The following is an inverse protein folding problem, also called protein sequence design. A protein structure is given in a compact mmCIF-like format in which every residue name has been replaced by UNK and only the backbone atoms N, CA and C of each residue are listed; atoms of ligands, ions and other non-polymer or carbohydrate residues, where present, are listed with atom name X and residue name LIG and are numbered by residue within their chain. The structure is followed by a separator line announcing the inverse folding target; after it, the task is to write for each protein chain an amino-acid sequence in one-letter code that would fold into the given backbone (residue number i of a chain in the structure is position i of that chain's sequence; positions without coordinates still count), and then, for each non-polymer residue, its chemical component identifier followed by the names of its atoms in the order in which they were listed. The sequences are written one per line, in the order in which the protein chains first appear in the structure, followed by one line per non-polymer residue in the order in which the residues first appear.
data_IF_789222788439
#
_entry.id   IF_789222788439
#
_cell.length_a   1.000
_cell.length_b   1.000
_cell.length_c   1.000
_cell.angle_alpha   90.00
_cell.angle_beta   90.00
_cell.angle_gamma   90.00
#
_symmetry.space_group_name_H-M   'P 1'
#
loop_
_entity.id
_entity.type
_entity.pdbx_description
1 polymer ?
#
# COMPACT_ATOMS: atom_id res chain seq x y z
N UNK A 1 7.16 -21.98 12.22
CA UNK A 1 7.73 -21.39 12.64
C UNK A 1 8.01 -20.84 10.79
N UNK A 2 7.44 -20.65 9.97
CA UNK A 2 7.17 -19.85 8.88
C UNK A 2 6.69 -18.44 8.87
N UNK A 3 6.84 -17.50 9.73
CA UNK A 3 6.63 -16.35 9.68
C UNK A 3 8.11 -15.56 9.46
N UNK A 4 7.68 -15.19 8.95
CA UNK A 4 7.25 -14.78 7.16
C UNK A 4 8.15 -14.35 6.23
N UNK A 5 8.45 -15.20 5.13
CA UNK A 5 9.25 -14.83 4.19
C UNK A 5 9.04 -13.41 3.30
N UNK A 6 7.86 -14.10 2.88
CA UNK A 6 7.17 -12.53 2.21
C UNK A 6 6.77 -11.44 3.04
N UNK A 7 6.52 -11.28 4.64
CA UNK A 7 6.20 -9.88 4.74
C UNK A 7 7.97 -9.20 5.06
N UNK A 8 9.05 -9.84 4.98
CA UNK A 8 10.17 -9.15 5.23
C UNK A 8 10.72 -8.86 3.62
N UNK A 9 10.40 -9.69 2.91
CA UNK A 9 10.68 -9.24 1.71
C UNK A 9 9.84 -8.02 1.22
N UNK A 10 8.30 -8.18 1.17
CA UNK A 10 7.87 -7.18 0.64
C UNK A 10 7.96 -5.89 1.40
N UNK A 11 8.60 -5.53 2.44
CA UNK A 11 9.13 -4.49 3.31
C UNK A 11 10.41 -3.93 2.77
N UNK A 12 11.19 -4.76 2.32
CA UNK A 12 12.51 -4.67 1.94
C UNK A 12 12.22 -4.19 0.40
N UNK A 13 11.74 -4.70 0.03
CA UNK A 13 11.39 -4.51 -1.85
C UNK A 13 10.77 -2.99 -1.53
N UNK A 14 9.40 -2.52 -1.04
CA UNK A 14 9.04 -1.25 -0.89
C UNK A 14 9.40 -0.28 -0.69
N UNK A 15 10.98 -0.38 0.55
CA UNK A 15 11.50 0.24 0.89
C UNK A 15 12.76 0.74 -0.41
N UNK A 16 12.88 -0.12 -1.11
CA UNK A 16 14.18 -0.10 -2.08
C UNK A 16 13.56 0.78 -2.96
N UNK A 17 12.14 0.41 -3.37
CA UNK A 17 11.47 1.44 -4.40
C UNK A 17 10.79 3.40 -4.09
N UNK A 18 10.87 3.07 -2.64
CA UNK A 18 9.78 4.04 -2.15
C UNK A 18 11.18 5.50 -1.68
N UNK A 19 12.27 4.62 -1.40
CA UNK A 19 13.69 5.34 -0.63
C UNK A 19 14.15 6.94 -0.90
N UNK A 20 14.02 6.41 -3.03
CA UNK A 20 14.71 7.58 -3.65
C UNK A 20 13.55 8.71 -3.86
N UNK A 21 12.18 8.44 -3.32
CA UNK A 21 11.22 9.51 -3.31
C UNK A 21 10.54 9.61 -2.28
N UNK A 22 10.50 9.78 -1.06
CA UNK A 22 10.75 10.09 0.49
C UNK A 22 11.13 8.77 1.32
N UNK A 23 10.65 9.25 2.62
CA UNK A 23 10.79 8.48 3.70
C UNK A 23 10.43 7.51 4.26
N UNK A 24 11.28 6.56 4.41
CA UNK A 24 10.51 5.17 4.60
C UNK A 24 10.77 4.34 6.05
N UNK A 25 10.21 4.45 6.36
CA UNK A 25 9.99 3.82 8.24
C UNK A 25 9.06 2.49 7.97
N UNK A 26 10.15 1.31 8.21
CA UNK A 26 9.42 -0.40 8.11
C UNK A 26 9.65 -0.70 9.25
N UNK A 27 8.44 -1.55 9.83
CA UNK A 27 7.83 -1.74 11.74
C UNK A 27 7.82 -0.49 12.10
N UNK A 28 7.04 0.68 11.57
CA UNK A 28 6.78 2.09 12.28
C UNK A 28 6.15 1.58 13.70
N UNK A 29 6.28 1.89 14.88
CA UNK A 29 5.63 1.75 16.00
C UNK A 29 4.73 2.73 16.07
N UNK A 30 3.61 1.67 16.48
CA UNK A 30 2.54 2.54 16.97
C UNK A 30 2.36 3.33 18.60
N UNK A 31 2.65 4.43 18.74
CA UNK A 31 2.60 5.05 20.35
C UNK A 31 1.43 4.66 21.27
N UNK A 32 1.95 3.69 21.92
CA UNK A 32 0.79 3.55 23.36
C UNK A 32 0.80 2.06 22.79
N UNK A 33 0.73 1.48 21.77
CA UNK A 33 0.27 0.58 21.07
C UNK A 33 1.15 -0.83 20.77
N UNK A 34 1.55 -1.92 21.18
CA UNK A 34 2.16 -3.07 20.64
C UNK A 34 1.97 -3.30 19.18
N UNK A 35 1.85 -2.59 18.42
CA UNK A 35 1.37 -2.77 16.82
C UNK A 35 2.54 -2.02 16.43
N UNK A 36 2.97 -3.00 15.11
CA UNK A 36 3.67 -1.75 14.12
C UNK A 36 2.85 -1.54 12.36
N UNK A 37 2.91 -0.48 11.93
CA UNK A 37 2.63 -0.37 10.58
C UNK A 37 3.89 -1.35 9.91
N UNK A 38 3.39 -1.92 8.72
CA UNK A 38 4.56 -2.55 8.15
C UNK A 38 5.72 -1.71 7.47
N UNK A 39 4.95 -0.64 6.77
CA UNK A 39 5.69 0.39 6.12
C UNK A 39 5.02 1.73 5.98
N UNK A 40 5.70 2.55 7.12
CA UNK A 40 5.35 4.11 7.08
C UNK A 40 6.13 4.37 5.70
N UNK A 41 5.13 5.55 5.11
CA UNK A 41 5.90 6.52 4.06
C UNK A 41 5.50 7.89 4.23
N UNK A 42 6.27 8.98 4.07
CA UNK A 42 6.22 10.28 3.60
C UNK A 42 7.08 10.36 2.85
N UNK A 43 6.07 10.53 1.55
CA UNK A 43 6.75 11.49 0.31
C UNK A 43 7.39 12.48 0.05
N UNK A 44 8.42 12.92 -0.52
CA UNK A 44 9.53 13.96 -0.86
C UNK A 44 8.64 15.09 -2.07
N UNK A 45 7.90 16.18 -1.75
CA UNK A 45 7.34 16.37 -2.53
C UNK A 45 8.40 17.57 -3.44
N UNK A 46 9.50 17.51 -3.58
CA UNK A 46 10.42 17.87 -4.39
C UNK A 46 10.61 16.69 -5.58
N UNK A 47 10.76 15.78 -5.20
CA UNK A 47 11.35 14.74 -5.77
C UNK A 47 10.85 13.28 -6.46
N UNK A 48 9.47 14.15 -6.03
CA UNK A 48 8.32 12.31 -6.97
C UNK A 48 7.92 12.91 -8.47
N UNK A 49 8.78 12.22 -9.34
CA UNK A 49 8.66 11.69 -10.27
C UNK A 49 8.61 10.73 -10.17
N UNK A 50 6.79 9.97 -9.83
CA UNK A 50 6.54 8.74 -9.85
C UNK A 50 5.96 8.24 -11.26
N UNK A 51 6.60 8.45 -12.09
CA UNK A 51 5.94 8.28 -13.30
C UNK A 51 6.59 6.92 -14.04
N UNK A 52 7.57 6.78 -13.66
CA UNK A 52 8.03 5.09 -13.48
C UNK A 52 7.79 3.95 -12.81
N UNK A 53 6.53 4.25 -11.69
CA UNK A 53 6.84 3.69 -10.82
C UNK A 53 5.22 3.31 -10.89
N UNK A 54 4.52 4.04 -12.03
CA UNK A 54 3.36 3.37 -12.55
C UNK A 54 2.07 3.46 -10.82
N UNK A 55 1.65 2.32 -10.82
CA UNK A 55 0.89 2.80 -9.83
C UNK A 55 1.06 2.54 -8.57
N UNK A 56 2.66 1.92 -8.34
CA UNK A 56 2.99 1.91 -7.00
C UNK A 56 3.26 3.63 -6.56
N UNK A 57 3.74 4.05 -7.71
CA UNK A 57 3.94 5.35 -7.30
C UNK A 57 2.49 6.53 -7.42
N UNK A 58 1.55 6.65 -8.30
CA UNK A 58 0.62 6.78 -7.69
C UNK A 58 -0.24 6.66 -6.38
N UNK A 59 -0.01 5.77 -5.71
CA UNK A 59 -0.77 5.70 -4.49
C UNK A 59 0.30 5.91 -3.04
N UNK A 60 1.55 6.37 -3.55
CA UNK A 60 2.36 6.53 -2.15
C UNK A 60 2.22 8.78 -2.47
N UNK A 61 1.48 9.51 -3.52
CA UNK A 61 1.57 10.30 -2.93
C UNK A 61 0.69 11.44 -2.38
N UNK A 62 0.47 10.86 -1.21
CA UNK A 62 0.53 11.32 0.31
C UNK A 62 1.17 10.66 1.03
N UNK A 63 1.29 11.40 2.30
CA UNK A 63 1.77 10.19 3.76
C UNK A 63 0.89 8.85 3.76
N UNK A 64 1.56 7.71 3.88
CA UNK A 64 0.50 6.54 3.78
C UNK A 64 1.06 5.24 4.64
N UNK A 65 0.31 4.43 4.61
CA UNK A 65 0.46 3.28 5.69
C UNK A 65 0.17 1.53 4.45
N UNK A 66 1.53 1.32 4.75
CA UNK A 66 1.27 0.05 3.19
C UNK A 66 1.32 -0.89 3.83
N UNK A 67 0.41 -2.39 4.10
CA UNK A 67 0.67 -3.06 4.31
C UNK A 67 0.23 -4.40 3.81
N UNK A 68 1.19 -5.33 3.34
CA UNK A 68 1.16 -6.28 2.38
C UNK A 68 0.90 -7.40 2.94
N UNK A 69 -0.29 -8.13 2.26
CA UNK A 69 -0.95 -9.89 2.76
C UNK A 69 -0.41 -10.60 1.65
N UNK A 70 0.14 -11.35 2.24
CA UNK A 70 0.57 -12.74 0.68
C UNK A 70 -1.17 -13.60 0.51
N UNK A 71 -2.12 -13.27 1.69
CA UNK A 71 -3.41 -14.26 1.19
C UNK A 71 -4.24 -13.19 1.62
N UNK A 72 -5.40 -13.87 1.55
CA UNK A 72 -6.67 -12.84 1.65
C UNK A 72 -6.62 -12.41 3.16
N UNK A 73 -6.87 -11.30 3.59
CA UNK A 73 -6.98 -10.73 4.39
C UNK A 73 -8.25 -10.73 5.56
N UNK A 74 -7.80 -11.30 6.49
CA UNK A 74 -9.29 -11.27 7.27
C UNK A 74 -9.22 -10.13 7.83
N UNK A 75 -11.09 -10.26 8.05
CA UNK A 75 -11.76 -9.05 8.59
C UNK A 75 -10.86 -8.32 9.58
N UNK A 76 -10.80 -9.22 10.81
CA UNK A 76 -9.51 -8.68 11.73
C UNK A 76 -8.64 -8.13 11.39
N UNK A 77 -7.61 -8.71 10.08
CA UNK A 77 -6.61 -7.91 9.62
C UNK A 77 -6.92 -6.76 9.09
N UNK A 78 -8.15 -6.80 8.52
CA UNK A 78 -8.78 -5.30 7.75
C UNK A 78 -8.53 -4.26 8.86
N UNK A 79 -9.91 -4.62 9.92
CA UNK A 79 -10.15 -3.84 11.02
C UNK A 79 -8.95 -3.01 11.78
N UNK A 80 -7.87 -4.10 11.80
CA UNK A 80 -6.32 -4.27 12.66
C UNK A 80 -5.63 -2.95 12.11
N UNK A 81 -5.51 -3.19 10.71
CA UNK A 81 -5.25 -2.02 9.48
C UNK A 81 -5.52 -0.66 9.34
N UNK A 82 -7.26 -0.53 9.89
CA UNK A 82 -7.30 0.47 9.59
C UNK A 82 -7.11 1.20 11.05
N UNK A 83 -7.37 0.71 12.57
CA UNK A 83 -6.83 1.01 13.49
C UNK A 83 -5.44 1.61 13.48
N UNK A 84 -4.75 0.60 12.95
CA UNK A 84 -2.98 1.24 12.85
C UNK A 84 -3.46 2.66 12.40
N UNK A 85 -3.86 3.25 11.34
CA UNK A 85 -4.14 4.48 10.69
C UNK A 85 -5.04 5.62 11.59
N UNK A 86 -5.77 5.17 12.10
CA UNK A 86 -6.87 6.12 13.04
C UNK A 86 -6.12 6.63 14.13
N UNK A 87 -4.96 5.83 14.52
CA UNK A 87 -3.66 5.82 15.60
C UNK A 87 -2.38 6.65 14.92
N UNK A 88 -2.31 6.72 13.85
CA UNK A 88 -1.13 7.50 13.11
C UNK A 88 -1.83 8.78 12.93
N UNK A 89 -3.14 9.05 12.57
CA UNK A 89 -3.64 10.64 12.41
C UNK A 89 -4.13 10.94 13.75
N UNK A 90 -4.10 10.42 14.60
CA UNK A 90 -3.96 11.07 16.10
C UNK A 90 -3.03 11.44 16.51
N UNK A 91 -1.89 10.48 16.04
CA UNK A 91 -0.39 10.59 16.14
C UNK A 91 0.27 12.33 15.85
N UNK A 92 -0.16 12.35 14.39
CA UNK A 92 0.27 13.37 13.43
C UNK A 92 -0.63 14.79 14.29
N UNK A 93 -1.81 14.25 14.71
CA UNK A 93 -2.26 15.78 15.00
C UNK A 93 -2.67 16.20 16.35
N UNK A 94 -1.55 15.11 17.37
CA UNK A 94 -1.03 15.65 18.36
C UNK A 94 0.16 16.43 18.22
N UNK A 95 1.09 16.18 17.33
CA UNK A 95 2.68 16.41 16.76
C UNK A 95 2.27 17.99 16.34
N UNK A 96 1.30 18.16 15.78
CA UNK A 96 0.95 19.50 14.87
C UNK A 96 0.03 20.72 15.98
N UNK A 97 -0.30 20.08 17.14
CA UNK A 97 -0.89 20.94 18.04
C UNK A 97 -1.87 21.41 17.38
N UNK A 98 -2.66 21.20 16.89
CA UNK A 98 -4.15 21.25 16.11
C UNK A 98 -5.26 20.49 16.25
N UNK A 99 -6.24 21.11 16.16
CA UNK A 99 -7.82 20.67 16.68
C UNK A 99 -7.95 19.95 15.41
N UNK A 100 -7.42 20.31 14.13
CA UNK A 100 -8.22 19.26 13.34
C UNK A 100 -7.19 19.78 11.95
N UNK A 101 -6.69 18.51 11.63
CA UNK A 101 -5.91 18.51 10.33
C UNK A 101 -6.65 18.19 8.64
N UNK A 102 -6.09 19.00 7.83
CA UNK A 102 -6.68 19.17 7.15
C UNK A 102 -7.03 17.52 5.82
N UNK A 103 -8.07 17.12 5.60
CA UNK A 103 -8.41 15.98 4.87
C UNK A 103 -7.01 14.99 4.06
N UNK A 104 -6.74 16.79 3.15
CA UNK A 104 -5.92 16.40 2.12
C UNK A 104 -4.35 16.16 2.73
N UNK A 105 -4.44 16.36 3.84
CA UNK A 105 -2.78 15.88 5.14
C UNK A 105 -2.53 15.03 5.57
N UNK A 106 -4.08 14.38 5.40
CA UNK A 106 -4.18 12.83 6.13
C UNK A 106 -3.42 12.05 5.81
N UNK A 107 -3.20 10.89 6.31
CA UNK A 107 -2.41 9.89 5.83
C UNK A 107 -3.06 8.74 4.72
N UNK A 108 -3.36 7.71 4.15
CA UNK A 108 -3.76 6.96 3.42
C UNK A 108 -3.11 5.51 3.69
N UNK A 109 -4.42 4.51 3.77
CA UNK A 109 -3.93 3.36 4.59
C UNK A 109 -3.93 2.53 2.63
N UNK A 110 -3.35 2.05 2.44
CA UNK A 110 -3.40 0.94 1.49
C UNK A 110 -3.08 -0.39 1.83
N UNK A 111 -3.79 -1.25 1.87
CA UNK A 111 -3.88 -2.69 1.72
C UNK A 111 -3.10 -3.38 0.91
N UNK A 112 -2.15 -3.96 0.55
CA UNK A 112 -1.74 -4.66 -0.83
C UNK A 112 -1.92 -6.42 -0.90
N UNK A 113 -2.94 -6.23 -1.09
CA UNK A 113 -3.98 -8.43 -1.38
C UNK A 113 -3.07 -8.92 -2.52
N UNK A 114 -2.36 -9.79 -2.15
CA UNK A 114 -1.68 -10.87 -3.38
C UNK A 114 -2.96 -11.61 -3.77
N UNK A 115 -3.84 -11.90 -2.76
CA UNK A 115 -5.01 -12.87 -3.13
C UNK A 115 -6.28 -12.11 -2.58
N UNK A 116 -7.60 -11.59 -3.51
CA UNK A 116 -8.83 -11.03 -2.98
C UNK A 116 -9.75 -11.76 -3.05
N UNK A 117 -11.24 -11.35 -2.45
CA UNK A 117 -12.27 -12.54 -2.67
C UNK A 117 -13.08 -11.39 -2.98
N UNK A 118 -14.34 -11.67 -3.55
CA UNK A 118 -15.68 -10.72 -3.75
C UNK A 118 -16.45 -10.55 -2.61
N UNK A 119 -16.93 -11.54 -1.54
CA UNK A 119 -17.27 -11.40 -0.01
C UNK A 119 -16.63 -10.38 0.37
N UNK A 120 -15.20 -10.60 0.53
CA UNK A 120 -14.15 -9.40 1.30
C UNK A 120 -14.65 -8.15 0.83
N UNK A 121 -14.22 -7.75 -0.55
CA UNK A 121 -14.39 -6.54 -1.14
C UNK A 121 -16.09 -5.81 -1.25
N UNK A 122 -16.59 -6.34 -1.21
CA UNK A 122 -18.01 -5.81 -1.14
C UNK A 122 -18.49 -5.90 0.31
N UNK A 123 -17.76 -6.40 1.64
CA UNK A 123 -18.16 -6.54 2.89
C UNK A 123 -17.42 -5.12 3.61
N UNK A 124 -16.14 -4.65 2.63
CA UNK A 124 -15.65 -3.46 3.33
C UNK A 124 -16.27 -2.47 2.66
N UNK A 125 -17.36 -2.47 1.62
CA UNK A 125 -17.19 -1.32 0.77
C UNK A 125 -17.10 -0.66 0.02
N UNK A 126 -16.10 -1.63 -0.73
CA UNK A 126 -14.72 -1.57 -1.35
C UNK A 126 -15.44 -1.18 -3.27
N UNK A 127 -15.59 -0.12 -3.21
CA UNK A 127 -15.85 0.58 -5.02
C UNK A 127 -14.68 0.97 -5.44
N UNK A 128 -14.76 0.67 -6.92
CA UNK A 128 -13.68 1.23 -7.61
C UNK A 128 -14.30 2.45 -8.61
N UNK A 129 -13.46 3.70 -7.91
CA UNK A 129 -13.55 5.14 -8.77
C UNK A 129 -13.09 5.22 -10.12
N UNK A 130 -13.97 6.21 -10.60
CA UNK A 130 -13.80 6.42 -12.53
C UNK A 130 -12.60 6.52 -12.74
N UNK A 131 -11.24 7.39 -12.01
CA UNK A 131 -10.21 7.63 -12.58
C UNK A 131 -8.98 6.90 -11.95
N UNK A 132 -9.81 5.12 -11.39
CA UNK A 132 -8.81 3.96 -10.91
C UNK A 132 -9.03 3.09 -11.93
N UNK A 133 -8.21 2.04 -12.24
CA UNK A 133 -7.63 0.87 -12.87
C UNK A 133 -8.60 -0.22 -11.40
N UNK A 134 -9.31 -1.11 -12.65
CA UNK A 134 -9.60 -2.64 -12.04
C UNK A 134 -8.24 -2.93 -11.11
N UNK A 135 -8.90 -3.74 -9.80
CA UNK A 135 -7.96 -3.77 -8.66
C UNK A 135 -8.04 -2.88 -7.81
N UNK A 136 -8.22 -1.65 -8.11
CA UNK A 136 -8.27 -0.43 -6.72
C UNK A 136 -9.46 -0.26 -5.77
N UNK A 137 -9.70 -1.19 -5.03
CA UNK A 137 -11.22 -0.57 -4.20
C UNK A 137 -10.88 0.14 -3.29
N UNK A 138 -11.70 1.68 -3.37
CA UNK A 138 -11.73 2.15 -1.84
C UNK A 138 -12.71 1.67 -0.89
N UNK A 139 -12.59 1.85 -0.07
CA UNK A 139 -13.69 1.86 1.38
C UNK A 139 -13.78 3.26 1.62
N UNK A 140 -15.17 3.21 1.84
CA UNK A 140 -15.96 4.63 2.55
C UNK A 140 -15.25 5.72 2.80
N UNK A 141 -14.92 6.92 2.01
CA UNK A 141 -13.79 7.92 2.18
C UNK A 141 -13.58 8.41 3.95
N UNK A 142 -14.31 8.33 4.71
CA UNK A 142 -14.08 8.44 6.57
C UNK A 142 -12.64 7.66 7.00
N UNK A 143 -12.43 6.80 6.29
CA UNK A 143 -11.59 5.66 6.66
C UNK A 143 -10.51 5.61 6.08
N UNK A 144 -10.09 6.29 4.71
CA UNK A 144 -8.93 6.70 4.01
C UNK A 144 -8.13 5.77 3.84
N UNK A 145 -9.00 4.32 3.52
CA UNK A 145 -8.69 3.26 3.32
C UNK A 145 -8.68 2.61 1.93
N UNK A 146 -8.09 2.27 0.87
CA UNK A 146 -8.05 1.58 -0.12
C UNK A 146 -7.33 0.17 0.28
N UNK A 147 -8.32 -1.16 -0.69
CA UNK A 147 -7.58 -2.75 -1.05
C UNK A 147 -7.16 -2.52 -2.28
N UNK A 148 -5.81 -2.91 -2.53
CA UNK A 148 -5.11 -3.30 -3.91
C UNK A 148 -4.95 -5.19 -3.85
N UNK A 149 -6.23 -5.22 -4.90
CA UNK A 149 -6.62 -6.76 -4.95
C UNK A 149 -5.10 -7.25 -6.29
N UNK A 150 -4.42 -7.49 -5.91
CA UNK A 150 -2.97 -7.47 -6.78
C UNK A 150 -3.22 -8.47 -7.34
N UNK A 151 -4.29 -9.89 -7.41
CA UNK A 151 -4.86 -10.80 -8.13
C UNK A 151 -5.97 -10.24 -9.36
N UNK A 152 -5.91 -8.88 -9.04
CA UNK A 152 -6.99 -8.74 -10.05
C UNK A 152 -6.39 -7.30 -10.71
N UNK A 153 -5.24 -7.17 -10.79
CA UNK A 153 -4.54 -5.52 -11.35
C UNK A 153 -4.11 -6.32 -12.84
N UNK A 154 -5.07 -5.49 -13.69
CA UNK A 154 -4.04 -5.58 -15.54
C UNK A 154 -3.10 -5.94 -15.51
N UNK A 155 -2.61 -6.70 -16.29
CA UNK A 155 -0.94 -6.85 -16.70
C UNK A 155 -0.76 -6.05 -17.63
N UNK A 156 -0.17 -4.86 -17.13
CA UNK A 156 0.72 -4.05 -17.98
C UNK A 156 1.80 -3.29 -17.19
N UNK A 157 2.82 -2.41 -17.76
CA UNK A 157 3.58 -1.42 -16.89
C UNK A 157 3.51 -1.04 -15.89
N UNK A 158 2.30 -0.20 -16.16
CA UNK A 158 1.85 0.58 -15.00
C UNK A 158 1.03 -0.11 -13.53
N UNK A 159 1.06 -1.40 -13.26
CA UNK A 159 1.07 -1.95 -12.29
C UNK A 159 1.94 -3.21 -11.86
N UNK A 160 2.93 -3.48 -12.67
CA UNK A 160 3.76 -4.17 -12.67
C UNK A 160 4.72 -4.16 -11.16
N UNK A 161 5.03 -3.31 -10.62
CA UNK A 161 5.55 -3.19 -9.20
C UNK A 161 4.62 -3.93 -8.53
N UNK A 162 3.37 -3.81 -8.39
CA UNK A 162 2.59 -4.13 -7.16
C UNK A 162 2.72 -5.81 -8.06
N UNK A 163 2.14 -6.45 -8.88
CA UNK A 163 1.89 -7.67 -9.30
C UNK A 163 3.53 -8.69 -8.79
N UNK A 164 4.77 -7.98 -8.49
CA UNK A 164 5.69 -8.83 -7.82
C UNK A 164 5.34 -9.26 -6.73
N UNK A 165 4.51 -8.18 -5.99
CA UNK A 165 4.24 -8.30 -4.68
C UNK A 165 3.06 -9.67 -4.31
N UNK A 166 2.56 -9.68 -5.75
CA UNK A 166 1.48 -11.10 -6.06
C UNK A 166 1.87 -12.12 -5.53
N UNK A 167 1.19 -13.14 -5.95
CA UNK A 167 1.25 -14.85 -6.19
C UNK A 167 1.31 -15.91 -6.93
N UNK A 168 1.67 -16.84 -6.70
CA UNK A 168 1.65 -17.76 -8.01
C UNK A 168 1.83 -17.44 -9.78
N UNK A 169 0.97 -17.72 -9.96
CA UNK A 169 0.94 -16.95 -11.33
C UNK A 169 1.25 -15.75 -11.82
N UNK A 170 0.82 -15.00 -10.84
CA UNK A 170 0.96 -13.25 -10.73
C UNK A 170 2.23 -12.92 -10.78
N UNK A 171 2.89 -13.38 -9.70
CA UNK A 171 4.27 -13.38 -9.48
C UNK A 171 5.07 -13.62 -10.40
N UNK A 172 4.85 -14.90 -10.87
CA UNK A 172 6.02 -15.70 -12.35
C UNK A 172 5.93 -14.83 -13.09
N UNK A 173 4.52 -13.98 -13.77
CA UNK A 173 4.17 -13.36 -14.89
C UNK A 173 5.08 -12.19 -14.99
N UNK A 174 5.07 -11.16 -13.38
CA UNK A 174 5.63 -9.90 -13.41
C UNK A 174 7.20 -10.34 -13.32
N UNK A 175 7.84 -11.20 -13.06
CA UNK A 175 9.09 -10.97 -12.30
C UNK A 175 9.52 -11.55 -14.14
N UNK A 176 8.89 -12.89 -15.09
CA UNK A 176 9.26 -12.45 -16.70
C UNK A 176 9.36 -11.17 -17.11
N UNK A 177 8.40 -10.00 -17.04
CA UNK A 177 7.95 -9.34 -17.58
C UNK A 177 9.31 -8.22 -17.23
N UNK A 178 9.53 -7.76 -15.47
CA UNK A 178 11.01 -7.47 -15.38
C UNK A 178 12.28 -7.62 -15.97
N UNK A 179 12.33 -8.99 -16.03
CA UNK A 179 13.54 -9.46 -17.07
C UNK A 179 13.56 -9.04 -18.39
N UNK A 180 12.13 -9.07 -18.77
CA UNK A 180 12.36 -8.68 -20.28
C UNK A 180 12.48 -6.65 -20.70
N UNK A 181 12.70 -6.02 -19.40
CA UNK A 181 12.91 -4.59 -19.41
C UNK A 181 14.03 -4.58 -20.13
N UNK A 182 13.91 -3.63 -20.97
CA UNK A 182 14.98 -2.71 -21.08
C UNK A 182 16.54 -2.35 -20.23
N UNK A 183 17.76 -3.10 -20.32
CA UNK A 183 18.65 -1.70 -19.22
C UNK A 183 18.72 -1.04 -19.52
N UNK A 184 17.95 0.10 -20.26
CA UNK A 184 17.56 1.39 -19.95
C UNK A 184 16.29 1.83 -19.55
N UNK A 185 16.11 0.89 -19.15
CA UNK A 185 14.41 1.25 -18.35
C UNK A 185 14.86 1.58 -16.77
N UNK A 186 14.55 2.79 -16.10
CA UNK A 186 15.14 3.59 -15.05
C UNK A 186 14.79 2.15 -13.70
#
# INVERSE_FOLDING_TARGET
MAQNSFDQLSKQYLEEFLAPIGTVQRQYEIPGEAKFVDVWFVPNPEVIQTEDLGLLGRIVQTPCLLEPYRNLPTRTEVRVAVMKLIWIQEDERRKAQQDTLSETALPQLWILAATTSKPLLEESGGVIKFDWMPGVYFIPDIFKTAIVAIDQLPETEETLWLRILGRDATQERAIREVLSLPSSHP
#
